data_IF_201162318363
#
_entry.id   IF_201162318363
#
_cell.length_a   1.000
_cell.length_b   1.000
_cell.length_c   1.000
_cell.angle_alpha   90.00
_cell.angle_beta   90.00
_cell.angle_gamma   90.00
#
_symmetry.space_group_name_H-M   'P 1'
#
loop_
_entity.id
_entity.type
_entity.pdbx_description
1 polymer ?
#
# COMPACT_ATOMS: atom_id res chain seq x y z
N UNK A 1 6.12 24.67 -12.41
CA UNK A 1 5.09 23.68 -12.36
C UNK A 1 5.92 22.37 -12.47
N UNK A 2 7.06 21.93 -13.26
CA UNK A 2 7.66 20.68 -13.67
C UNK A 2 8.34 19.98 -12.19
N UNK A 3 8.93 21.10 -11.50
CA UNK A 3 9.37 20.39 -10.30
C UNK A 3 8.19 19.34 -9.18
N UNK A 4 7.19 20.53 -9.05
CA UNK A 4 5.85 20.07 -8.14
C UNK A 4 5.57 18.76 -8.60
N UNK A 5 5.35 18.65 -10.39
CA UNK A 5 5.00 17.51 -10.78
C UNK A 5 5.61 16.11 -10.81
N UNK A 6 7.17 16.29 -10.83
CA UNK A 6 8.12 15.50 -10.97
C UNK A 6 8.39 14.68 -9.60
N UNK A 7 8.24 15.93 -8.43
CA UNK A 7 7.89 15.50 -6.75
C UNK A 7 7.15 14.59 -6.30
N UNK A 8 5.89 14.91 -6.42
CA UNK A 8 4.81 13.98 -6.54
C UNK A 8 4.98 13.03 -7.40
N UNK A 9 5.13 12.65 -8.66
CA UNK A 9 5.79 11.44 -8.83
C UNK A 9 6.78 10.87 -8.35
N UNK A 10 7.86 11.14 -7.55
CA UNK A 10 8.52 10.59 -7.10
C UNK A 10 8.63 10.14 -5.95
N UNK A 11 7.43 10.66 -5.17
CA UNK A 11 6.70 10.53 -3.99
C UNK A 11 6.15 9.27 -4.46
N UNK A 12 5.38 9.32 -5.06
CA UNK A 12 3.96 8.28 -6.14
C UNK A 12 5.24 6.64 -5.88
N UNK A 13 5.91 7.32 -6.56
CA UNK A 13 7.27 5.67 -6.83
C UNK A 13 7.43 5.14 -5.58
N UNK A 14 8.16 5.72 -4.02
CA UNK A 14 8.38 5.81 -3.32
C UNK A 14 7.72 5.01 -2.37
N UNK A 15 6.34 5.47 -2.56
CA UNK A 15 5.42 4.93 -1.84
C UNK A 15 4.56 3.62 -2.25
N UNK A 16 4.70 3.32 -3.36
CA UNK A 16 4.10 2.14 -4.21
C UNK A 16 5.50 1.33 -3.65
N UNK A 17 7.08 1.71 -3.78
CA UNK A 17 7.66 0.56 -3.17
C UNK A 17 7.25 0.38 -1.92
N UNK A 18 7.13 1.29 -0.58
CA UNK A 18 6.84 1.02 0.72
C UNK A 18 5.62 -0.07 0.66
N UNK A 19 4.33 0.58 0.22
CA UNK A 19 3.66 -0.85 0.04
C UNK A 19 3.84 -1.55 -0.43
N UNK A 20 4.65 -2.21 -1.45
CA UNK A 20 4.86 -3.62 -1.78
C UNK A 20 5.98 -4.34 -0.70
N UNK A 21 6.84 -3.82 -0.28
CA UNK A 21 7.97 -3.63 0.85
C UNK A 21 6.82 -4.50 2.48
N UNK A 22 6.52 -3.26 2.78
CA UNK A 22 5.00 -3.56 3.75
C UNK A 22 4.20 -4.37 3.88
N UNK A 23 3.96 -4.69 2.71
CA UNK A 23 3.11 -6.06 2.63
C UNK A 23 3.04 -7.45 2.37
N UNK A 24 4.50 -7.40 2.04
CA UNK A 24 5.26 -8.69 2.17
C UNK A 24 5.78 -9.29 3.19
N UNK A 25 6.46 -7.78 4.02
CA UNK A 25 6.43 -8.13 5.39
C UNK A 25 5.42 -8.86 6.24
N UNK A 26 3.99 -7.74 5.98
CA UNK A 26 3.10 -8.61 7.19
C UNK A 26 2.80 -9.93 6.32
N UNK A 27 2.40 -10.30 5.27
CA UNK A 27 1.83 -11.88 5.01
C UNK A 27 3.05 -12.63 5.19
N UNK A 28 4.43 -11.75 5.77
CA UNK A 28 5.37 -13.35 6.51
C UNK A 28 5.20 -13.65 7.66
N UNK A 29 4.36 -12.77 8.13
CA UNK A 29 4.27 -12.63 9.98
C UNK A 29 2.68 -13.07 10.05
N UNK A 30 2.16 -14.35 9.80
CA UNK A 30 1.01 -14.99 10.32
C UNK A 30 1.24 -15.06 11.56
N UNK A 31 -0.19 -15.38 12.41
CA UNK A 31 -0.07 -15.90 13.72
C UNK A 31 0.51 -17.51 13.36
N UNK A 32 0.91 -18.08 14.85
CA UNK A 32 1.28 -19.29 14.69
C UNK A 32 0.59 -20.07 14.46
N UNK A 33 -0.18 -21.19 13.64
CA UNK A 33 -1.07 -21.80 13.43
C UNK A 33 -1.83 -21.61 12.56
N UNK A 34 -1.60 -20.50 12.22
CA UNK A 34 -2.48 -19.97 10.89
C UNK A 34 -1.75 -20.43 9.39
N UNK A 35 -1.76 -21.09 8.18
CA UNK A 35 -1.48 -21.59 6.90
C UNK A 35 -1.80 -20.10 6.46
N UNK A 36 -0.48 -19.40 5.51
CA UNK A 36 -0.64 -18.73 4.44
C UNK A 36 -1.19 -18.72 3.30
N UNK A 37 -1.76 -20.41 2.61
CA UNK A 37 -1.83 -20.46 1.94
C UNK A 37 -3.22 -21.62 2.73
N UNK A 38 -4.43 -20.62 2.87
CA UNK A 38 -5.36 -21.59 3.38
C UNK A 38 -7.21 -20.76 3.32
N UNK A 39 -8.14 -21.49 3.64
CA UNK A 39 -9.58 -21.23 3.47
C UNK A 39 -9.43 -20.17 3.98
N UNK A 40 -9.23 -19.79 5.24
CA UNK A 40 -8.87 -18.44 6.24
C UNK A 40 -8.44 -17.00 5.03
N UNK A 41 -7.49 -17.68 4.30
CA UNK A 41 -6.77 -16.31 3.15
C UNK A 41 -7.15 -16.40 2.06
N UNK A 42 -8.56 -17.21 2.06
CA UNK A 42 -9.15 -17.03 0.80
C UNK A 42 -7.99 -18.19 -0.02
N UNK A 43 -7.08 -18.80 -0.02
CA UNK A 43 -6.07 -19.02 -0.93
C UNK A 43 -5.35 -17.74 -1.62
N UNK A 44 -5.49 -16.73 -0.96
CA UNK A 44 -4.55 -15.67 -1.33
C UNK A 44 -3.78 -14.99 -0.01
N UNK A 45 -2.14 -14.96 -0.28
CA UNK A 45 -1.50 -14.62 1.08
C UNK A 45 -2.05 -13.03 1.75
N UNK A 46 -1.72 -12.25 0.11
CA UNK A 46 -2.67 -11.03 0.41
C UNK A 46 -3.93 -10.94 1.09
N UNK A 47 -4.49 -11.81 1.05
CA UNK A 47 -5.69 -11.39 1.68
C UNK A 47 -5.93 -11.10 3.71
N UNK A 48 -4.21 -11.34 4.12
CA UNK A 48 -3.99 -11.24 5.53
C UNK A 48 -3.93 -9.74 6.00
N UNK A 49 -3.74 -8.99 4.67
CA UNK A 49 -3.73 -7.27 4.77
C UNK A 49 -5.09 -7.27 5.36
N UNK A 50 -6.32 -7.76 4.41
CA UNK A 50 -7.63 -7.29 5.12
C UNK A 50 -8.30 -8.12 6.00
N UNK A 51 -7.22 -9.25 6.79
CA UNK A 51 -8.04 -9.89 8.06
C UNK A 51 -6.48 -9.57 9.11
N UNK A 52 -7.09 -8.75 9.58
CA UNK A 52 -5.70 -8.65 11.00
C UNK A 52 -5.73 -8.96 12.05
N UNK A 53 -6.72 -10.23 12.09
CA UNK A 53 -6.61 -11.19 13.31
C UNK A 53 -5.61 -12.26 12.94
N UNK A 54 -5.49 -12.83 11.69
CA UNK A 54 -4.18 -13.52 11.17
C UNK A 54 -3.13 -12.83 11.36
N UNK A 55 -3.11 -12.19 11.71
CA UNK A 55 -1.31 -11.63 11.80
C UNK A 55 -0.95 -11.11 13.13
N UNK A 56 0.30 -11.88 13.59
CA UNK A 56 1.25 -11.57 14.78
C UNK A 56 0.54 -9.67 15.36
N UNK A 57 1.21 -9.07 16.14
CA UNK A 57 1.24 -8.04 16.30
C UNK A 57 2.13 -6.81 15.88
N UNK A 58 3.35 -7.76 15.34
CA UNK A 58 4.41 -7.36 14.66
C UNK A 58 3.86 -7.22 13.04
N UNK A 59 3.10 -8.12 12.58
CA UNK A 59 2.47 -7.92 11.41
C UNK A 59 1.60 -7.02 11.05
N UNK A 60 0.50 -6.56 12.31
CA UNK A 60 -0.11 -6.04 12.11
C UNK A 60 0.19 -4.13 12.14
N UNK A 61 1.57 -4.30 12.54
CA UNK A 61 2.37 -2.90 12.37
C UNK A 61 2.52 -2.75 11.10
N UNK A 62 3.56 -3.58 10.33
CA UNK A 62 3.50 -3.65 8.88
C UNK A 62 2.31 -3.52 8.15
N UNK A 63 1.28 -3.94 8.46
CA UNK A 63 -0.51 -3.66 7.64
C UNK A 63 -0.51 -2.50 7.53
N UNK A 64 -0.35 -1.88 9.26
CA UNK A 64 -0.58 -0.28 9.21
C UNK A 64 0.48 0.88 8.96
N UNK A 65 1.39 0.30 8.62
CA UNK A 65 2.53 0.77 7.86
C UNK A 65 2.61 0.96 6.15
N UNK A 66 1.84 -0.30 5.85
CA UNK A 66 1.63 -0.84 4.42
C UNK A 66 0.18 0.25 3.88
N UNK A 67 -0.87 0.59 4.47
CA UNK A 67 -1.53 0.77 4.58
C UNK A 67 -1.73 2.76 4.43
N UNK A 68 -0.66 3.15 5.47
CA UNK A 68 -0.22 4.01 5.64
C UNK A 68 0.51 4.57 4.21
N UNK A 69 1.27 3.99 3.60
CA UNK A 69 1.82 4.39 2.39
C UNK A 69 1.15 4.56 1.61
N UNK A 70 0.05 3.44 1.51
CA UNK A 70 -1.02 3.15 0.39
C UNK A 70 -1.86 4.48 0.45
N UNK A 71 -1.94 4.93 1.69
CA UNK A 71 -3.04 6.29 1.75
C UNK A 71 -2.15 7.26 0.83
N UNK A 72 -0.61 7.65 1.49
CA UNK A 72 -0.18 8.54 0.57
C UNK A 72 0.04 7.95 -0.93
N UNK A 73 0.24 7.31 -1.46
CA UNK A 73 0.58 6.79 -2.49
C UNK A 73 -0.80 7.60 -3.44
N UNK A 74 -2.46 7.02 -3.13
CA UNK A 74 -3.37 7.58 -3.93
C UNK A 74 -3.37 9.01 -3.92
N UNK A 75 -2.32 9.69 -2.58
CA UNK A 75 -3.20 10.72 -2.06
C UNK A 75 -1.94 11.96 -3.19
N UNK A 76 -0.88 10.99 -3.57
CA UNK A 76 -0.08 11.97 -4.30
C UNK A 76 -0.45 11.43 -6.02
N UNK A 77 -1.00 10.64 -6.61
CA UNK A 77 -1.61 9.77 -7.82
C UNK A 77 -2.55 11.20 -7.62
N UNK A 78 -3.72 11.01 -6.78
CA UNK A 78 -4.81 11.94 -7.09
C UNK A 78 -4.89 13.68 -7.04
N UNK A 79 -3.56 14.15 -6.25
CA UNK A 79 -2.89 15.11 -6.11
C UNK A 79 -2.51 15.57 -7.85
N UNK A 80 -1.66 14.52 -8.58
CA UNK A 80 -1.05 14.82 -9.97
C UNK A 80 -2.64 14.67 -11.14
N UNK A 81 -3.40 13.93 -10.95
CA UNK A 81 -4.72 13.92 -11.54
C UNK A 81 -5.22 15.40 -11.52
N UNK A 82 -5.45 16.05 -10.30
CA UNK A 82 -6.24 17.26 -10.20
C UNK A 82 -5.42 18.43 -10.18
N UNK A 83 -4.35 18.41 -10.36
CA UNK A 83 -3.75 19.05 -11.30
C UNK A 83 -3.57 19.41 -12.89
N UNK A 84 -3.41 17.72 -13.37
CA UNK A 84 -3.68 17.60 -14.65
C UNK A 84 -4.94 18.31 -15.11
N UNK A 85 -6.02 18.32 -14.48
CA UNK A 85 -7.27 18.37 -14.87
C UNK A 85 -7.47 19.88 -14.59
N UNK A 86 -6.88 20.58 -13.62
CA UNK A 86 -6.86 22.24 -13.72
C UNK A 86 -6.30 22.79 -14.77
N UNK A 87 -5.15 21.95 -15.46
CA UNK A 87 -4.14 23.27 -16.12
C UNK A 87 -4.95 22.72 -17.83
N UNK A 88 -5.95 21.64 -18.02
CA UNK A 88 -6.30 21.58 -18.92
C UNK A 88 -5.56 20.15 -19.84
N UNK A 89 -4.79 19.60 -18.89
CA UNK A 89 -3.23 18.72 -19.56
C UNK A 89 -4.52 17.38 -20.08
N UNK A 90 -5.54 17.35 -19.59
CA UNK A 90 -6.34 16.00 -19.26
C UNK A 90 -7.26 15.84 -20.67
N UNK A 91 -7.43 17.35 -21.34
CA UNK A 91 -8.55 17.19 -22.43
C UNK A 91 -8.01 15.86 -24.00
#
# INVERSE_FOLDING_TARGET
>A
MSIAFGALWTLAFVSWFAVVAYGLKAVRQPRPGVRVWSRATLWNPMNTLLRPELLTEQGQRYRKSCLRALLVFVACVLAVFFVGALTGALK
#
